data_IF_805875405488
#
_entry.id   IF_805875405488
#
_cell.length_a   1.000
_cell.length_b   1.000
_cell.length_c   1.000
_cell.angle_alpha   90.00
_cell.angle_beta   90.00
_cell.angle_gamma   90.00
#
_symmetry.space_group_name_H-M   'P 1'
#
loop_
_entity.id
_entity.type
_entity.pdbx_description
1 polymer ?
#
# COMPACT_ATOMS: atom_id res chain seq x y z
N UNK A 1 12.55 20.62 -27.64
CA UNK A 1 12.56 19.25 -27.51
C UNK A 1 11.42 19.06 -27.40
N UNK A 2 10.43 17.88 -28.19
CA UNK A 2 9.38 17.85 -28.21
C UNK A 2 9.29 16.94 -27.02
N UNK A 3 7.89 17.25 -26.42
CA UNK A 3 7.35 16.90 -25.31
C UNK A 3 6.43 15.62 -25.60
N UNK A 4 6.46 14.47 -25.51
CA UNK A 4 5.35 13.50 -25.70
C UNK A 4 4.37 13.23 -24.89
N UNK A 5 3.69 12.48 -25.12
CA UNK A 5 2.72 12.22 -24.10
C UNK A 5 2.87 10.63 -24.12
N UNK A 6 2.19 9.93 -22.74
CA UNK A 6 2.08 8.55 -22.33
C UNK A 6 0.90 7.93 -23.39
N UNK A 7 -0.11 9.27 -23.54
CA UNK A 7 -1.14 9.35 -24.39
C UNK A 7 -1.17 8.96 -25.84
N UNK A 8 0.19 9.34 -26.48
CA UNK A 8 0.45 9.62 -28.02
C UNK A 8 1.29 7.93 -28.12
N UNK A 9 2.04 7.19 -26.92
CA UNK A 9 2.39 6.21 -27.10
C UNK A 9 1.25 5.01 -26.91
N UNK A 10 0.08 5.09 -26.05
CA UNK A 10 -1.05 4.65 -26.44
C UNK A 10 -1.87 4.40 -27.44
N UNK A 11 -2.01 5.69 -28.24
CA UNK A 11 -2.49 5.87 -29.29
C UNK A 11 -1.95 5.11 -30.32
N UNK A 12 -0.74 5.34 -30.36
CA UNK A 12 0.32 4.35 -31.63
C UNK A 12 0.35 3.24 -31.89
N UNK A 13 0.29 2.58 -30.36
CA UNK A 13 0.39 0.98 -30.12
C UNK A 13 -0.89 0.56 -29.95
N UNK A 14 -2.09 1.06 -30.62
CA UNK A 14 -3.33 0.55 -30.39
C UNK A 14 -3.94 0.31 -28.70
N UNK A 15 -3.69 0.88 -27.93
CA UNK A 15 -3.88 -0.11 -26.23
C UNK A 15 -4.99 0.93 -26.21
N UNK A 16 -5.60 -0.02 -25.28
CA UNK A 16 -7.11 0.48 -24.66
C UNK A 16 -6.73 2.00 -24.23
N UNK A 17 -8.05 2.66 -24.11
CA UNK A 17 -7.98 4.00 -23.89
C UNK A 17 -8.74 4.42 -22.74
N UNK A 18 -8.34 5.41 -21.87
CA UNK A 18 -9.13 5.49 -20.62
C UNK A 18 -10.75 5.83 -21.53
N UNK A 19 -11.68 5.71 -20.25
CA UNK A 19 -13.26 6.40 -20.52
C UNK A 19 -12.95 7.37 -19.98
N UNK A 20 -13.86 8.30 -20.96
CA UNK A 20 -13.91 9.32 -20.44
C UNK A 20 -13.65 10.33 -19.06
N UNK A 21 -13.15 11.34 -18.72
CA UNK A 21 -12.91 11.67 -17.81
C UNK A 21 -11.90 11.46 -16.52
N UNK A 22 -11.26 9.88 -16.83
CA UNK A 22 -10.16 9.09 -16.48
C UNK A 22 -8.48 9.44 -16.44
N UNK A 23 -7.64 9.94 -15.69
CA UNK A 23 -6.42 10.25 -16.04
C UNK A 23 -5.71 9.13 -15.50
N UNK A 24 -6.08 8.03 -14.63
CA UNK A 24 -5.92 6.61 -14.26
C UNK A 24 -6.36 5.62 -14.92
N UNK A 25 -5.99 4.28 -15.41
CA UNK A 25 -6.36 3.03 -15.66
C UNK A 25 -5.57 1.72 -15.77
N UNK A 26 -6.52 1.14 -15.88
CA UNK A 26 -5.34 -0.47 -16.01
C UNK A 26 -5.76 -0.86 -17.44
N UNK A 27 -4.34 -1.23 -17.74
CA UNK A 27 -4.35 -1.96 -19.28
C UNK A 27 -3.42 -3.49 -19.13
N UNK A 28 -3.42 -4.23 -19.74
CA UNK A 28 -2.66 -5.64 -20.02
C UNK A 28 -0.98 -5.44 -19.91
N UNK A 29 -0.28 -5.82 -19.31
CA UNK A 29 0.54 -5.81 -18.93
C UNK A 29 1.68 -6.91 -19.45
N UNK A 30 2.59 -6.58 -20.23
CA UNK A 30 3.51 -7.48 -21.59
C UNK A 30 4.27 -8.17 -20.47
N UNK A 31 4.48 -7.93 -19.26
CA UNK A 31 5.74 -8.58 -18.22
C UNK A 31 4.78 -9.76 -17.32
N UNK A 32 3.48 -9.68 -17.59
CA UNK A 32 3.12 -10.44 -16.50
C UNK A 32 2.20 -12.08 -17.18
N UNK A 33 2.79 -11.84 -18.31
CA UNK A 33 2.10 -13.29 -19.46
C UNK A 33 1.02 -13.90 -19.26
N UNK A 34 -0.40 -12.95 -18.33
CA UNK A 34 -1.46 -13.84 -18.14
C UNK A 34 -2.78 -13.07 -18.90
N UNK A 35 -3.61 -13.93 -18.77
CA UNK A 35 -4.55 -13.93 -19.61
C UNK A 35 -5.46 -12.46 -20.01
N UNK A 36 -5.15 -12.14 -21.05
CA UNK A 36 -5.34 -10.82 -21.86
C UNK A 36 -6.75 -9.84 -21.33
N UNK A 37 -7.56 -10.54 -20.45
CA UNK A 37 -9.33 -9.93 -19.68
C UNK A 37 -7.74 -9.40 -18.13
N UNK A 38 -7.27 -9.76 -18.00
CA UNK A 38 -7.02 -9.32 -16.47
C UNK A 38 -5.54 -7.90 -17.13
N UNK A 39 -5.92 -6.65 -15.98
CA UNK A 39 -5.31 -5.60 -16.59
C UNK A 39 -4.50 -5.22 -15.53
N UNK A 40 -3.50 -5.33 -15.17
CA UNK A 40 -2.28 -4.40 -14.14
C UNK A 40 -1.68 -3.77 -14.14
N UNK A 41 -1.38 -3.03 -15.28
CA UNK A 41 -0.33 -2.32 -15.88
C UNK A 41 -1.43 -0.90 -15.64
N UNK A 42 -1.38 -0.11 -14.16
CA UNK A 42 -1.84 1.49 -14.40
C UNK A 42 -1.07 2.26 -15.32
N UNK A 43 -1.84 3.24 -15.79
CA UNK A 43 -1.37 3.84 -16.26
C UNK A 43 -1.75 5.37 -15.90
N UNK A 44 -0.66 6.38 -15.47
CA UNK A 44 -1.38 7.80 -15.75
C UNK A 44 -1.13 8.85 -16.66
N UNK A 45 -2.17 9.12 -17.17
CA UNK A 45 -1.65 9.98 -18.42
C UNK A 45 -1.72 11.35 -18.34
N UNK A 46 -1.90 12.11 -17.06
CA UNK A 46 -1.65 13.26 -16.47
C UNK A 46 -0.12 13.37 -15.66
N UNK A 47 0.50 12.29 -15.98
CA UNK A 47 1.82 12.19 -14.78
C UNK A 47 2.70 11.91 -15.86
N UNK A 48 2.46 11.49 -17.25
CA UNK A 48 2.98 10.45 -18.02
C UNK A 48 3.81 9.16 -17.32
N UNK A 49 3.19 8.71 -16.43
CA UNK A 49 3.95 7.37 -16.32
C UNK A 49 3.10 6.19 -15.60
N UNK A 50 3.57 5.12 -16.10
CA UNK A 50 2.89 3.99 -15.87
C UNK A 50 3.38 2.75 -14.69
N UNK A 51 3.12 2.07 -14.14
CA UNK A 51 3.47 1.24 -13.26
C UNK A 51 2.41 0.30 -12.86
N UNK A 52 3.22 -1.52 -13.09
CA UNK A 52 2.37 -2.60 -12.88
C UNK A 52 2.55 -2.76 -11.31
N UNK A 53 1.67 -2.82 -10.32
CA UNK A 53 2.34 -3.25 -8.80
C UNK A 53 2.31 -5.02 -8.93
N UNK A 54 1.94 -5.77 -9.85
CA UNK A 54 2.16 -7.29 -9.83
C UNK A 54 3.88 -7.80 -9.82
N UNK A 55 4.21 -7.14 -10.61
CA UNK A 55 5.92 -7.77 -11.46
C UNK A 55 6.79 -6.24 -10.81
N UNK A 56 5.88 -4.96 -10.94
CA UNK A 56 7.37 -4.10 -10.27
C UNK A 56 7.50 -3.13 -11.49
N UNK A 57 7.17 -3.43 -12.59
CA UNK A 57 7.87 -2.31 -13.95
C UNK A 57 7.06 -0.98 -13.82
N UNK A 58 8.18 0.01 -14.04
CA UNK A 58 7.84 1.18 -13.93
C UNK A 58 8.23 2.34 -15.09
N UNK A 59 7.94 3.06 -15.65
CA UNK A 59 8.43 4.10 -16.17
C UNK A 59 7.74 5.06 -16.48
N UNK A 60 8.08 6.10 -17.56
CA UNK A 60 8.12 7.20 -18.27
C UNK A 60 7.21 6.74 -19.51
N UNK A 61 7.29 7.38 -20.66
CA UNK A 61 6.89 7.36 -21.87
C UNK A 61 7.74 6.89 -22.92
N UNK A 62 8.48 6.86 -22.63
CA UNK A 62 9.65 6.19 -23.40
C UNK A 62 9.86 4.30 -23.19
N UNK A 63 9.71 4.70 -21.82
CA UNK A 63 9.61 3.42 -21.26
C UNK A 63 8.51 2.04 -21.74
N UNK A 64 7.52 2.89 -21.76
CA UNK A 64 6.26 2.27 -21.82
C UNK A 64 6.33 1.90 -23.41
N UNK A 65 6.70 2.84 -24.46
CA UNK A 65 7.03 2.14 -25.71
C UNK A 65 8.28 1.21 -25.60
N UNK A 66 8.96 1.05 -25.09
CA UNK A 66 10.17 -0.15 -24.79
C UNK A 66 9.49 -1.27 -24.53
N UNK A 67 8.63 -0.83 -23.27
CA UNK A 67 7.93 -2.33 -22.83
C UNK A 67 6.85 -3.00 -23.96
N UNK A 68 6.22 -2.55 -24.93
CA UNK A 68 5.55 -2.88 -25.40
C UNK A 68 6.38 -3.34 -26.88
N UNK A 69 7.17 -2.69 -27.29
CA UNK A 69 8.25 -3.35 -28.62
C UNK A 69 9.04 -3.78 -28.47
N UNK A 70 9.80 -4.08 -27.17
CA UNK A 70 10.61 -5.21 -27.30
C UNK A 70 11.81 -4.20 -27.15
N UNK A 71 12.03 -3.39 -27.59
CA UNK A 71 12.98 -2.17 -28.02
C UNK A 71 14.28 -2.06 -26.84
N UNK A 72 15.06 -1.88 -26.94
CA UNK A 72 16.39 -1.37 -25.63
C UNK A 72 15.26 0.10 -25.79
N UNK A 73 15.24 0.64 -24.56
CA UNK A 73 15.02 2.22 -24.46
C UNK A 73 15.69 3.27 -25.45
N UNK A 74 16.77 3.62 -26.15
CA UNK A 74 18.02 4.41 -26.92
C UNK A 74 16.75 4.00 -28.28
N UNK A 75 17.03 3.44 -28.86
CA UNK A 75 16.14 2.63 -30.09
C UNK A 75 14.50 2.71 -29.58
N UNK A 76 14.19 2.70 -28.82
CA UNK A 76 12.80 2.78 -28.61
C UNK A 76 12.46 4.78 -28.41
N UNK A 77 13.37 5.13 -28.14
CA UNK A 77 13.45 6.75 -28.39
C UNK A 77 13.57 7.49 -29.48
N UNK A 78 14.41 7.04 -30.47
CA UNK A 78 14.31 7.21 -31.95
C UNK A 78 13.25 6.80 -32.30
N UNK A 79 12.75 5.49 -32.04
CA UNK A 79 11.54 5.09 -33.02
C UNK A 79 10.47 6.01 -33.05
N UNK A 80 9.92 6.21 -31.26
CA UNK A 80 8.55 6.72 -31.27
C UNK A 80 9.31 8.34 -31.40
N UNK A 81 10.27 8.84 -32.11
CA UNK A 81 10.49 10.42 -32.69
C UNK A 81 10.23 10.22 -33.97
N UNK A 82 10.99 9.18 -34.80
CA UNK A 82 10.45 9.31 -36.06
C UNK A 82 8.90 8.96 -36.34
N UNK A 83 8.27 7.79 -35.45
CA UNK A 83 6.77 8.04 -35.92
C UNK A 83 5.60 8.71 -35.49
N UNK A 84 6.54 9.25 -34.50
CA UNK A 84 4.95 11.05 -33.83
C UNK A 84 5.72 12.28 -34.78
N UNK A 85 7.15 12.21 -34.80
CA UNK A 85 7.49 13.43 -35.66
C UNK A 85 7.07 13.48 -37.74
N UNK A 86 6.67 12.55 -37.60
CA UNK A 86 5.54 11.99 -39.34
C UNK A 86 4.46 12.92 -39.15
N UNK A 87 3.70 13.12 -38.25
CA UNK A 87 2.87 14.26 -38.41
C UNK A 87 1.30 13.52 -38.47
N UNK A 88 0.82 12.88 -37.29
CA UNK A 88 -0.50 12.39 -37.29
C UNK A 88 -0.79 13.64 -35.69
N UNK A 89 -1.21 14.30 -36.43
CA UNK A 89 -1.99 15.57 -35.38
C UNK A 89 -3.55 15.02 -34.91
N UNK A 90 -3.18 14.37 -34.07
CA UNK A 90 -4.33 13.81 -32.85
C UNK A 90 -4.33 14.94 -32.00
N UNK A 91 -5.50 15.74 -32.22
CA UNK A 91 -5.45 17.06 -31.07
C UNK A 91 -5.82 16.28 -30.08
N UNK A 92 -4.38 16.59 -28.70
CA UNK A 92 -4.84 16.29 -27.09
C UNK A 92 -5.98 16.60 -27.19
N UNK A 93 -6.91 16.21 -26.06
CA UNK A 93 -7.89 16.17 -25.77
C UNK A 93 -7.25 17.60 -24.56
N UNK A 94 -8.29 18.46 -24.76
CA UNK A 94 -7.79 19.96 -23.52
C UNK A 94 -7.55 19.32 -22.02
N UNK A 95 -6.01 19.43 -21.91
CA UNK A 95 -5.44 19.58 -20.64
C UNK A 95 -6.90 19.80 -19.16
N UNK A 96 -7.00 18.41 -19.12
CA UNK A 96 -8.04 18.15 -17.93
C UNK A 96 -7.60 18.45 -16.84
N UNK A 97 -7.32 20.03 -16.50
CA UNK A 97 -6.20 20.32 -15.09
C UNK A 97 -6.65 19.68 -13.94
N UNK A 98 -5.76 18.57 -13.85
CA UNK A 98 -5.91 17.73 -12.61
C UNK A 98 -6.40 18.62 -11.20
N UNK A 99 -7.16 17.86 -10.19
CA UNK A 99 -7.22 18.48 -8.55
C UNK A 99 -5.97 18.56 -8.69
N UNK A 100 -5.43 19.59 -7.85
CA UNK A 100 -3.75 19.93 -7.24
C UNK A 100 -4.20 19.04 -5.81
N UNK A 101 -3.35 18.37 -6.17
CA UNK A 101 -2.88 17.13 -4.69
C UNK A 101 -2.15 18.01 -3.89
N UNK A 102 -2.50 18.22 -2.43
CA UNK A 102 -1.96 18.47 -1.18
C UNK A 102 -0.72 17.48 -1.29
N UNK A 103 0.77 18.35 -1.18
CA UNK A 103 2.03 17.60 -0.47
C UNK A 103 1.22 16.66 0.77
N UNK A 104 2.24 15.68 0.61
CA UNK A 104 1.88 14.49 2.03
C UNK A 104 2.05 15.49 3.35
N UNK A 105 1.61 15.58 4.60
CA UNK A 105 2.08 16.19 5.30
C UNK A 105 3.39 15.48 6.26
N UNK A 106 3.90 16.25 7.11
CA UNK A 106 4.90 15.72 8.22
C UNK A 106 3.86 14.73 9.07
N UNK A 107 5.08 13.26 9.75
CA UNK A 107 4.40 12.38 10.89
C UNK A 107 3.94 12.87 11.51
N UNK A 108 4.03 13.69 12.25
CA UNK A 108 3.41 14.45 13.65
C UNK A 108 2.36 14.67 13.12
N UNK A 109 2.23 15.72 12.39
CA UNK A 109 0.86 16.14 12.16
C UNK A 109 -0.24 15.23 12.17
N UNK A 110 0.22 13.89 10.73
CA UNK A 110 -0.47 12.75 10.15
C UNK A 110 -0.88 11.66 11.90
N UNK A 111 0.20 11.95 12.84
CA UNK A 111 0.27 10.92 13.94
C UNK A 111 -1.23 11.47 14.88
N UNK A 112 -0.93 12.96 14.78
CA UNK A 112 -2.04 13.64 16.18
C UNK A 112 -3.77 13.44 15.29
N UNK A 113 -3.63 14.16 14.00
CA UNK A 113 -4.69 13.90 12.95
C UNK A 113 -5.66 12.71 13.35
N UNK A 114 -4.49 11.69 13.02
CA UNK A 114 -5.29 10.25 12.86
C UNK A 114 -5.80 9.45 13.97
N UNK A 115 -4.94 9.87 15.34
CA UNK A 115 -5.46 9.80 17.07
C UNK A 115 -6.49 10.05 16.64
N UNK A 116 -6.60 11.90 16.62
CA UNK A 116 -7.91 12.20 16.75
C UNK A 116 -9.04 12.34 16.42
N UNK A 117 -8.77 11.46 14.67
CA UNK A 117 -10.07 10.50 13.84
C UNK A 117 -10.66 9.41 14.69
N UNK A 118 -9.35 8.61 15.12
CA UNK A 118 -9.63 7.18 15.63
C UNK A 118 -10.42 6.91 16.79
N UNK A 119 -10.34 8.34 17.81
CA UNK A 119 -11.10 8.19 18.98
C UNK A 119 -12.69 8.86 19.18
N UNK A 120 -12.75 9.24 17.68
CA UNK A 120 -14.20 9.55 17.37
C UNK A 120 -14.63 8.88 17.12
N UNK A 121 -14.40 7.53 16.34
CA UNK A 121 -14.81 6.56 15.80
C UNK A 121 -14.74 5.17 16.97
N UNK A 122 -15.99 3.94 16.51
CA UNK A 122 -16.49 3.12 17.55
C UNK A 122 -15.96 2.29 16.45
N UNK A 123 -15.74 0.91 17.38
CA UNK A 123 -15.34 -0.64 16.85
C UNK A 123 -16.93 -1.38 16.89
N UNK A 124 -17.27 -2.27 15.93
CA UNK A 124 -18.44 -2.55 15.52
C UNK A 124 -18.00 -3.87 16.61
N UNK A 125 -19.10 -4.77 17.02
CA UNK A 125 -19.51 -6.10 18.03
C UNK A 125 -18.17 -7.37 16.78
N UNK A 126 -19.09 -7.72 15.61
CA UNK A 126 -18.73 -8.42 14.87
C UNK A 126 -17.19 -8.08 14.62
N UNK A 127 -16.59 -7.05 14.43
CA UNK A 127 -14.77 -6.56 14.05
C UNK A 127 -14.30 -6.39 15.53
N UNK A 128 -14.50 -6.64 16.34
CA UNK A 128 -14.37 -6.97 17.70
C UNK A 128 -14.58 -8.78 17.67
N UNK A 129 -15.20 -9.12 17.78
CA UNK A 129 -15.41 -10.38 17.56
C UNK A 129 -14.36 -11.28 16.62
N UNK A 130 -14.00 -10.43 15.56
CA UNK A 130 -12.87 -10.88 14.55
C UNK A 130 -11.65 -11.03 14.74
N UNK A 131 -11.48 -9.67 16.02
CA UNK A 131 -10.37 -9.50 16.29
C UNK A 131 -10.03 -10.17 17.46
N UNK A 132 -10.97 -10.58 18.31
CA UNK A 132 -10.75 -11.76 19.52
C UNK A 132 -10.39 -12.50 18.97
N UNK A 133 -11.24 -13.38 17.79
CA UNK A 133 -11.32 -14.90 17.66
C UNK A 133 -9.93 -15.24 16.35
N UNK A 134 -8.65 -13.97 16.41
CA UNK A 134 -7.04 -13.84 16.09
C UNK A 134 -6.58 -14.25 17.28
N UNK A 135 -6.96 -13.60 18.14
CA UNK A 135 -5.61 -14.53 19.73
C UNK A 135 -5.54 -12.75 20.14
N UNK A 136 -6.25 -11.30 19.95
CA UNK A 136 -5.89 -10.15 20.32
C UNK A 136 -7.02 -10.13 21.61
N UNK A 137 -6.28 -9.65 23.20
CA UNK A 137 -7.25 -9.22 24.20
C UNK A 137 -8.49 -7.60 23.70
N UNK A 138 -8.68 -7.47 24.55
CA UNK A 138 -9.15 -6.15 24.55
C UNK A 138 -8.78 -4.33 24.83
N UNK A 139 -8.11 -5.40 25.80
CA UNK A 139 -6.74 -4.36 25.54
C UNK A 139 -5.61 -3.88 24.68
N UNK A 140 -6.00 -5.05 23.85
CA UNK A 140 -4.61 -4.75 22.79
C UNK A 140 -5.39 -4.56 21.91
N UNK A 141 -6.79 -4.38 21.55
CA UNK A 141 -7.69 -4.51 20.30
C UNK A 141 -7.68 -2.78 20.23
N UNK A 142 -7.87 -2.31 22.08
CA UNK A 142 -8.25 -0.76 22.30
C UNK A 142 -6.82 0.07 22.04
N UNK A 143 -5.72 -0.74 22.71
CA UNK A 143 -4.39 -0.02 22.64
C UNK A 143 -3.72 -0.01 20.98
N UNK A 144 -3.95 -0.75 20.31
CA UNK A 144 -3.82 -0.77 18.81
C UNK A 144 -4.71 0.23 17.93
N UNK A 145 -5.86 0.56 18.33
CA UNK A 145 -6.42 1.35 17.85
C UNK A 145 -7.12 1.13 16.71
N UNK A 146 -7.70 -0.25 17.07
CA UNK A 146 -8.36 -0.55 15.71
C UNK A 146 -10.05 -0.05 15.84
N UNK A 147 -10.90 0.21 14.53
CA UNK A 147 -11.72 0.89 14.33
C UNK A 147 -12.71 0.49 13.30
N UNK A 148 -13.79 0.46 13.43
CA UNK A 148 -14.94 0.41 12.28
C UNK A 148 -14.69 1.63 11.30
N UNK A 149 -14.57 1.31 9.91
CA UNK A 149 -14.52 2.59 9.12
C UNK A 149 -16.18 3.42 8.79
N UNK A 150 -15.81 4.51 9.12
CA UNK A 150 -17.47 5.22 9.03
C UNK A 150 -17.69 5.41 7.26
N UNK A 151 -18.96 4.82 7.07
CA UNK A 151 -19.63 5.07 5.95
C UNK A 151 -20.97 6.24 5.90
N UNK A 152 -20.51 6.93 7.11
CA UNK A 152 -21.72 8.46 6.92
C UNK A 152 -20.93 9.35 7.73
N UNK A 153 -21.61 10.73 7.83
CA UNK A 153 -20.85 11.39 8.89
C UNK A 153 -19.44 12.36 8.63
N UNK A 154 -19.10 11.63 7.10
CA UNK A 154 -17.55 11.96 7.04
C UNK A 154 -17.16 13.50 7.08
N UNK A 155 -17.88 14.24 5.90
CA UNK A 155 -17.49 15.79 6.61
C UNK A 155 -17.70 16.16 8.04
N UNK A 156 -18.83 15.88 8.96
CA UNK A 156 -19.05 16.17 10.16
C UNK A 156 -17.53 15.82 10.66
N UNK A 157 -16.95 14.91 10.64
CA UNK A 157 -15.90 14.34 10.87
C UNK A 157 -14.59 14.90 10.64
N UNK A 158 -14.68 15.55 9.68
CA UNK A 158 -13.55 16.52 9.06
C UNK A 158 -13.91 17.61 9.72
N UNK A 159 -14.75 18.22 10.05
CA UNK A 159 -15.16 19.60 10.86
C UNK A 159 -14.61 19.72 11.70
N UNK A 160 -14.96 18.71 12.96
CA UNK A 160 -14.56 18.16 14.25
C UNK A 160 -13.17 18.12 14.47
N UNK A 161 -12.66 17.72 13.34
CA UNK A 161 -11.72 17.39 13.57
C UNK A 161 -11.07 19.30 13.37
N UNK A 162 -11.11 20.12 12.51
CA UNK A 162 -11.02 21.33 12.11
C UNK A 162 -11.30 22.42 13.73
N UNK A 163 -12.51 22.05 14.35
CA UNK A 163 -12.66 23.20 15.36
C UNK A 163 -11.67 22.49 16.51
N UNK A 164 -11.34 21.05 16.37
CA UNK A 164 -10.77 21.14 17.67
C UNK A 164 -9.15 21.06 17.28
N UNK A 165 -8.52 21.82 15.95
CA UNK A 165 -7.65 22.19 15.90
C UNK A 165 -6.27 21.43 14.76
N UNK A 166 -7.16 20.19 14.56
CA UNK A 166 -5.87 19.53 13.95
C UNK A 166 -6.20 19.98 12.38
N UNK A 167 -4.67 19.93 11.88
CA UNK A 167 -4.76 20.11 10.82
C UNK A 167 -4.78 18.95 9.59
N UNK A 168 -5.76 18.83 8.74
CA UNK A 168 -5.80 17.84 7.59
C UNK A 168 -5.45 17.47 6.49
N UNK A 169 -5.24 18.87 5.69
CA UNK A 169 -5.15 19.13 4.38
C UNK A 169 -3.86 18.55 4.44
N UNK A 170 -3.21 17.34 3.66
CA UNK A 170 -1.48 16.65 3.16
C UNK A 170 -2.07 15.15 3.90
N UNK A 171 -3.01 15.16 4.93
CA UNK A 171 -3.34 13.64 5.89
C UNK A 171 -4.27 12.99 4.73
N UNK A 172 -3.38 11.50 4.16
CA UNK A 172 -4.38 11.05 3.44
C UNK A 172 -5.57 10.30 3.80
N UNK A 173 -6.37 10.19 2.89
CA UNK A 173 -8.39 10.13 3.38
C UNK A 173 -9.00 11.43 3.49
N UNK A 174 -8.51 12.25 3.58
CA UNK A 174 -9.19 13.92 3.44
C UNK A 174 -9.04 14.31 2.59
N UNK A 175 -10.21 15.08 2.32
CA UNK A 175 -9.70 15.98 0.70
C UNK A 175 -11.50 17.13 0.90
N UNK A 176 -11.16 18.08 -0.28
CA UNK A 176 -12.18 19.18 -0.83
C UNK A 176 -13.36 19.00 -1.36
N UNK A 177 -14.88 18.90 -0.85
CA UNK A 177 -15.91 19.00 -2.08
C UNK A 177 -15.80 20.27 -2.94
N UNK A 178 -16.55 19.99 -3.79
CA UNK A 178 -16.62 21.32 -4.74
C UNK A 178 -16.94 22.18 -4.25
N UNK A 179 -18.40 22.47 -2.92
CA UNK A 179 -18.49 22.99 -1.73
C UNK A 179 -16.90 23.94 -1.09
N UNK A 180 -16.07 23.70 -1.49
CA UNK A 180 -14.84 23.99 -0.95
C UNK A 180 -14.88 23.32 0.88
N UNK A 181 -15.86 22.70 1.40
CA UNK A 181 -15.62 21.77 2.31
C UNK A 181 -15.06 20.91 2.62
N UNK A 182 -14.04 20.38 3.63
CA UNK A 182 -13.47 19.37 4.18
C UNK A 182 -14.49 17.45 4.45
N UNK A 183 -13.86 17.03 3.91
CA UNK A 183 -14.67 15.85 3.91
C UNK A 183 -13.33 14.35 3.91
N UNK A 184 -14.24 13.57 4.44
CA UNK A 184 -13.45 12.25 4.85
C UNK A 184 -13.50 11.16 3.64
N UNK A 185 -12.61 10.54 2.92
CA UNK A 185 -13.02 9.89 1.88
C UNK A 185 -14.06 8.90 2.53
N UNK A 186 -15.23 8.61 1.56
CA UNK A 186 -15.75 7.53 1.71
C UNK A 186 -15.51 5.79 1.71
N UNK A 187 -15.38 4.91 2.37
CA UNK A 187 -15.11 3.60 2.46
C UNK A 187 -16.39 2.77 2.95
N UNK A 188 -15.60 1.57 1.96
CA UNK A 188 -16.31 0.27 1.88
C UNK A 188 -16.33 -0.19 3.63
N UNK A 189 -17.64 -0.85 4.54
CA UNK A 189 -17.67 -1.22 5.41
C UNK A 189 -16.65 -1.87 5.55
N UNK A 190 -15.61 -1.98 7.14
CA UNK A 190 -14.48 -2.85 7.45
C UNK A 190 -13.86 -2.45 8.68
N UNK A 191 -12.31 -2.59 8.83
CA UNK A 191 -11.74 -2.72 9.92
C UNK A 191 -10.63 -1.10 9.56
N UNK A 192 -10.78 -0.51 10.18
CA UNK A 192 -9.51 0.09 10.03
C UNK A 192 -8.34 0.18 10.56
N UNK A 193 -6.47 -0.10 10.46
CA UNK A 193 -5.73 -0.42 10.91
C UNK A 193 -4.98 0.67 10.91
N UNK A 194 -4.48 1.09 11.98
CA UNK A 194 -3.29 2.20 12.08
C UNK A 194 -2.24 1.89 11.79
N UNK A 195 -1.70 1.47 10.90
CA UNK A 195 -0.27 1.57 10.54
C UNK A 195 1.06 2.41 10.99
N UNK A 196 1.87 1.99 11.92
CA UNK A 196 3.10 2.54 13.15
C UNK A 196 4.25 2.65 12.16
N UNK A 197 4.98 3.33 12.64
CA UNK A 197 6.41 3.39 12.25
C UNK A 197 7.27 3.08 13.46
N UNK A 198 8.49 3.11 13.75
CA UNK A 198 9.54 2.50 14.56
C UNK A 198 9.15 3.09 15.74
N UNK A 199 8.75 4.28 16.54
CA UNK A 199 8.23 4.88 17.55
C UNK A 199 6.82 5.33 17.75
N UNK A 200 6.49 4.48 16.95
CA UNK A 200 4.81 3.98 17.16
C UNK A 200 3.83 5.14 16.89
N UNK A 201 4.39 6.47 16.09
CA UNK A 201 3.51 7.24 15.07
C UNK A 201 2.51 6.57 14.27
N UNK A 202 1.40 6.68 14.21
CA UNK A 202 0.38 6.64 13.26
C UNK A 202 0.93 7.28 11.50
N UNK A 203 1.47 6.19 10.59
CA UNK A 203 1.66 6.74 9.22
C UNK A 203 0.78 7.02 8.60
N UNK A 204 -0.07 6.10 8.33
CA UNK A 204 -1.42 6.18 7.24
C UNK A 204 -2.47 5.07 8.25
N UNK A 205 -3.35 4.97 7.35
CA UNK A 205 -4.58 3.94 7.98
C UNK A 205 -4.93 3.04 6.28
N UNK A 206 -5.31 1.39 7.12
CA UNK A 206 -5.15 0.62 5.88
C UNK A 206 -6.87 0.71 6.35
N UNK A 207 -7.32 -0.45 5.40
CA UNK A 207 -8.59 -0.85 5.75
C UNK A 207 -8.69 -2.43 4.86
N UNK A 208 -9.32 -2.98 6.34
CA UNK A 208 -9.71 -4.57 5.55
C UNK A 208 -11.25 -4.50 5.69
N UNK A 209 -11.25 -4.55 4.64
CA UNK A 209 -12.90 -4.56 4.13
C UNK A 209 -13.49 -6.06 4.32
N UNK A 210 -15.26 -6.18 4.77
CA UNK A 210 -15.65 -6.89 4.92
C UNK A 210 -16.23 -7.54 3.66
N UNK A 211 -16.32 -6.67 2.74
CA UNK A 211 -16.77 -7.62 1.25
C UNK A 211 -14.92 -7.95 0.75
N UNK A 212 -15.52 -9.37 0.46
CA UNK A 212 -14.23 -10.34 -0.05
C UNK A 212 -14.08 -10.79 -1.27
N UNK A 213 -15.22 -10.10 -2.11
CA UNK A 213 -15.38 -9.86 -3.63
C UNK A 213 -14.44 -9.01 -4.26
N UNK A 214 -14.10 -8.07 -3.48
CA UNK A 214 -12.81 -7.22 -4.03
C UNK A 214 -11.97 -7.03 -2.94
N UNK A 215 -11.01 -6.48 -3.22
CA UNK A 215 -9.37 -6.67 -2.71
C UNK A 215 -9.14 -6.01 -1.45
N UNK A 216 -9.05 -7.25 -0.52
CA UNK A 216 -9.30 -7.69 1.35
C UNK A 216 -8.61 -6.19 1.61
N UNK A 217 -7.74 -5.66 1.20
CA UNK A 217 -7.28 -4.55 1.99
C UNK A 217 -6.44 -3.32 0.51
N UNK A 218 -7.08 -2.21 1.32
CA UNK A 218 -6.25 -0.94 0.76
C UNK A 218 -5.97 -0.10 1.68
N UNK A 219 -5.14 0.98 1.17
CA UNK A 219 -4.74 2.21 1.91
C UNK A 219 -6.01 2.89 2.31
N UNK A 220 -6.02 3.72 3.06
CA UNK A 220 -7.21 5.08 3.21
C UNK A 220 -6.34 5.88 2.74
N UNK A 221 -6.35 6.85 1.14
CA UNK A 221 -6.01 7.45 0.30
C UNK A 221 -7.16 8.19 -0.39
N UNK A 222 -7.08 9.85 -0.30
CA UNK A 222 -7.82 10.48 -1.15
C UNK A 222 -6.88 11.08 -2.35
N UNK A 223 -6.11 10.56 -2.73
CA UNK A 223 -5.33 10.95 -4.22
C UNK A 223 -6.48 11.06 -5.41
N UNK A 224 -6.39 12.07 -6.33
CA UNK A 224 -6.74 12.44 -7.33
C UNK A 224 -8.13 13.42 -7.34
N UNK A 225 -8.47 13.79 -5.39
CA UNK A 225 -9.57 14.34 -5.10
C UNK A 225 -8.77 16.32 -4.79
N UNK A 226 -9.64 16.76 -4.80
CA UNK A 226 -9.58 18.40 -4.74
C UNK A 226 -8.65 18.56 -3.57
N UNK A 227 -7.58 18.88 -3.16
CA UNK A 227 -7.07 18.73 -1.94
C UNK A 227 -6.58 17.79 -1.65
N UNK A 228 -6.42 16.57 -2.09
CA UNK A 228 -6.30 15.49 -1.67
C UNK A 228 -4.95 15.24 -1.58
N UNK A 229 -4.49 13.86 -0.53
CA UNK A 229 -3.49 13.46 -0.53
C UNK A 229 -3.15 12.08 -0.73
N UNK A 230 -2.24 10.91 -1.59
CA UNK A 230 -2.47 9.71 -2.05
C UNK A 230 -1.46 9.34 -0.41
N UNK A 231 -1.90 7.99 -0.35
CA UNK A 231 -1.02 7.56 0.92
C UNK A 231 -0.14 6.43 -0.15
N UNK A 232 1.17 6.08 0.97
CA UNK A 232 2.17 5.42 0.64
C UNK A 232 2.28 4.07 1.33
N UNK A 233 2.91 2.76 0.56
CA UNK A 233 2.92 1.91 1.07
C UNK A 233 3.94 1.71 2.45
N UNK A 234 3.43 2.08 3.47
CA UNK A 234 4.62 2.40 5.01
C UNK A 234 4.68 0.76 5.16
N UNK A 235 5.56 0.86 6.15
CA UNK A 235 5.99 -0.69 7.08
C UNK A 235 5.25 -0.21 8.13
N UNK A 236 4.73 -1.30 8.93
CA UNK A 236 4.52 -1.01 10.37
C UNK A 236 5.11 -2.45 11.04
N UNK A 237 5.41 -1.64 12.04
CA UNK A 237 6.09 -2.27 12.97
C UNK A 237 5.29 -2.57 14.58
N UNK A 238 5.68 -3.31 15.19
CA UNK A 238 5.17 -3.87 16.37
C UNK A 238 6.24 -4.72 17.39
N UNK A 239 6.36 -3.84 18.63
CA UNK A 239 7.20 -4.30 19.48
C UNK A 239 8.38 -3.45 19.61
N UNK A 240 9.53 -3.76 20.39
CA UNK A 240 10.50 -3.12 20.60
C UNK A 240 11.66 -3.57 20.02
N UNK A 241 12.35 -2.53 19.28
CA UNK A 241 13.43 -2.68 18.06
C UNK A 241 14.52 -3.60 18.96
N UNK A 242 14.94 -4.59 18.77
CA UNK A 242 16.30 -5.17 19.22
C UNK A 242 16.80 -5.95 18.42
N UNK A 243 17.81 -7.14 18.18
CA UNK A 243 18.87 -7.40 17.14
C UNK A 243 18.22 -8.31 16.46
N UNK A 244 17.26 -8.80 16.91
CA UNK A 244 16.47 -9.59 15.73
C UNK A 244 14.27 -9.29 15.68
N UNK A 245 14.75 -9.32 14.06
CA UNK A 245 12.89 -8.96 14.27
C UNK A 245 12.30 -10.31 13.31
N UNK A 246 11.11 -10.30 13.09
CA UNK A 246 10.05 -11.17 12.39
C UNK A 246 9.79 -10.16 10.90
N UNK A 247 9.84 -10.64 9.93
CA UNK A 247 9.33 -9.62 8.88
C UNK A 247 8.20 -10.45 7.77
N UNK A 248 7.06 -9.94 8.25
CA UNK A 248 5.86 -10.51 7.73
C UNK A 248 5.22 -9.55 6.63
N UNK A 249 3.89 -9.97 6.21
CA UNK A 249 2.92 -9.23 5.36
C UNK A 249 1.65 -8.85 6.36
N UNK A 250 1.34 -7.48 5.91
CA UNK A 250 0.04 -6.83 6.53
C UNK A 250 0.09 -6.56 8.27
N UNK A 251 -0.45 -5.26 8.40
CA UNK A 251 -0.03 -4.87 9.90
C UNK A 251 -0.64 -5.67 11.06
N UNK A 252 -2.35 -6.00 10.15
CA UNK A 252 -2.85 -6.99 11.31
C UNK A 252 -2.27 -8.35 11.67
N UNK A 253 -1.18 -9.23 10.91
CA UNK A 253 -0.52 -9.80 11.38
C UNK A 253 0.76 -9.77 12.21
N UNK A 254 1.32 -8.91 11.83
CA UNK A 254 1.92 -8.07 12.73
C UNK A 254 1.72 -8.03 14.29
N UNK A 255 0.71 -7.38 14.59
CA UNK A 255 0.44 -6.69 15.31
C UNK A 255 0.14 -8.28 16.21
N UNK A 256 -0.74 -9.41 15.49
CA UNK A 256 -0.92 -10.64 16.29
C UNK A 256 -0.02 -11.47 16.70
N UNK A 257 1.13 -11.75 15.75
CA UNK A 257 2.25 -12.35 16.26
C UNK A 257 3.03 -11.67 17.62
N UNK A 258 2.80 -10.25 17.44
CA UNK A 258 3.80 -9.66 18.91
C UNK A 258 2.52 -9.90 20.06
N UNK A 259 1.84 -10.05 19.87
CA UNK A 259 0.19 -10.20 20.83
C UNK A 259 0.94 -11.90 21.50
N UNK A 260 0.78 -12.57 20.67
CA UNK A 260 0.58 -14.28 21.08
C UNK A 260 1.89 -14.85 21.70
N UNK A 261 3.52 -13.72 20.62
CA UNK A 261 4.49 -14.44 20.78
C UNK A 261 5.83 -13.74 21.85
N UNK A 262 5.40 -11.71 21.91
CA UNK A 262 6.37 -10.85 22.22
C UNK A 262 7.26 -10.77 20.84
N UNK A 263 7.45 -11.62 20.06
CA UNK A 263 8.47 -11.15 19.27
C UNK A 263 8.20 -9.73 18.13
N UNK A 264 9.26 -9.19 18.13
CA UNK A 264 9.22 -7.96 17.49
C UNK A 264 9.27 -8.28 15.87
N UNK A 265 7.86 -7.31 15.65
CA UNK A 265 7.43 -7.84 13.90
C UNK A 265 7.09 -6.75 13.50
N UNK A 266 8.29 -6.55 12.19
CA UNK A 266 7.98 -5.44 10.77
C UNK A 266 7.17 -5.96 10.32
N UNK A 267 6.05 -5.56 9.54
CA UNK A 267 5.18 -5.83 8.19
C UNK A 267 5.46 -5.11 6.98
N UNK A 268 5.12 -5.42 5.94
CA UNK A 268 5.04 -4.91 4.51
C UNK A 268 4.25 -4.90 4.12
N UNK A 269 3.29 -4.16 3.08
CA UNK A 269 1.69 -4.21 2.52
C UNK A 269 1.98 -5.57 1.43
N UNK A 270 3.26 -6.11 1.28
CA UNK A 270 2.96 -7.38 0.20
C UNK A 270 4.49 -7.65 0.11
N UNK A 271 4.95 -8.79 -0.01
CA UNK A 271 6.11 -9.15 -0.70
C UNK A 271 6.88 -8.03 -2.04
N UNK A 272 5.99 -7.49 -2.61
CA UNK A 272 6.44 -6.71 -3.54
C UNK A 272 6.13 -5.16 -3.32
N UNK A 273 5.76 -5.00 -1.80
CA UNK A 273 5.48 -3.35 -1.53
C UNK A 273 6.66 -2.79 -0.58
N UNK A 274 7.95 -3.01 -0.93
CA UNK A 274 9.46 -2.64 -0.73
C UNK A 274 9.88 -1.12 -0.52
N UNK A 275 8.51 -0.56 -0.88
CA UNK A 275 9.71 0.89 -1.22
C UNK A 275 10.07 1.79 -0.04
N UNK A 276 9.36 1.60 0.67
CA UNK A 276 9.85 2.38 2.62
C UNK A 276 10.70 1.53 3.36
N UNK A 277 10.98 -0.05 3.36
CA UNK A 277 11.17 -1.32 3.54
C UNK A 277 13.11 -1.07 3.43
N UNK A 278 13.36 -0.01 2.53
CA UNK A 278 14.96 0.35 2.83
C UNK A 278 15.11 1.21 4.07
N UNK A 279 14.00 2.11 4.33
CA UNK A 279 14.82 3.29 4.48
C UNK A 279 14.48 2.66 6.26
N UNK A 280 13.58 1.72 6.16
CA UNK A 280 12.93 1.56 7.50
C UNK A 280 14.12 0.64 8.01
N UNK A 281 14.40 -0.44 7.28
CA UNK A 281 15.67 -1.59 7.93
C UNK A 281 16.74 -0.77 8.28
N UNK A 282 17.31 0.89 7.74
CA UNK A 282 18.46 1.51 7.89
C UNK A 282 18.45 1.72 9.35
N UNK A 283 17.38 2.59 9.56
CA UNK A 283 17.08 2.89 10.64
C UNK A 283 17.14 1.96 12.30
N UNK A 284 15.99 0.62 11.53
CA UNK A 284 16.25 -0.27 13.01
C UNK A 284 17.45 -1.11 12.66
N UNK A 285 18.20 -0.78 11.96
CA UNK A 285 19.75 -1.10 12.06
C UNK A 285 20.74 -0.41 12.73
N UNK A 286 20.62 1.49 12.42
CA UNK A 286 21.00 1.89 13.61
C UNK A 286 20.58 2.25 14.94
N UNK A 287 19.26 1.36 15.40
CA UNK A 287 18.92 0.75 16.66
C UNK A 287 19.33 -0.30 17.03
N UNK A 288 20.23 -1.34 16.73
CA UNK A 288 20.77 -2.42 16.89
C UNK A 288 20.25 -3.92 16.07
N UNK A 289 19.49 -3.69 14.97
CA UNK A 289 18.76 -4.60 14.14
C UNK A 289 20.31 -5.40 13.59
N UNK A 290 20.12 -6.63 13.69
CA UNK A 290 21.58 -7.72 13.38
C UNK A 290 20.73 -8.76 12.40
N UNK A 291 19.51 -9.12 12.83
CA UNK A 291 18.86 -9.96 11.81
C UNK A 291 17.43 -10.07 11.56
N UNK A 292 17.04 -10.29 10.56
CA UNK A 292 15.74 -10.26 9.83
C UNK A 292 15.23 -11.91 9.86
N UNK A 293 14.76 -12.66 10.53
CA UNK A 293 13.22 -13.27 10.04
C UNK A 293 12.09 -13.59 9.38
N UNK A 294 12.51 -14.12 7.93
CA UNK A 294 11.49 -13.25 7.18
C UNK A 294 10.14 -14.62 7.20
N UNK A 295 8.72 -14.18 7.11
CA UNK A 295 7.67 -14.96 7.55
C UNK A 295 6.37 -14.81 6.92
N UNK A 296 6.67 -14.89 6.00
CA UNK A 296 5.38 -14.79 4.66
C UNK A 296 4.62 -15.83 4.43
N UNK A 297 3.75 -15.58 3.63
CA UNK A 297 2.68 -16.75 3.70
C UNK A 297 3.08 -18.26 2.93
N UNK A 298 2.23 -19.12 3.48
CA UNK A 298 2.79 -20.18 2.94
C UNK A 298 2.88 -20.55 1.18
N UNK A 299 2.21 -19.37 0.37
CA UNK A 299 1.41 -19.99 -0.73
C UNK A 299 2.60 -19.06 -2.22
N UNK A 300 3.97 -18.72 -1.47
CA UNK A 300 5.10 -18.17 -1.88
C UNK A 300 5.60 -19.57 -3.22
N UNK A 301 5.43 -20.88 -2.65
CA UNK A 301 5.99 -21.43 -3.31
C UNK A 301 5.78 -21.92 -4.69
N UNK A 302 4.34 -21.78 -4.82
CA UNK A 302 3.72 -21.48 -6.42
C UNK A 302 3.68 -20.48 -7.26
N UNK A 303 4.22 -19.34 -6.81
CA UNK A 303 3.67 -18.01 -7.39
C UNK A 303 5.13 -17.27 -7.62
N UNK A 304 5.28 -17.89 -9.12
CA UNK A 304 6.84 -16.98 -9.62
C UNK A 304 6.72 -15.29 -8.88
N UNK A 305 5.58 -14.48 -9.10
CA UNK A 305 5.64 -13.07 -8.73
C UNK A 305 6.29 -12.72 -7.51
N UNK A 306 5.95 -13.62 -6.40
CA UNK A 306 6.17 -13.83 -4.62
C UNK A 306 7.60 -14.46 -5.15
N UNK A 307 8.03 -15.03 -6.13
CA UNK A 307 9.31 -15.80 -5.56
C UNK A 307 10.33 -14.09 -6.06
N UNK A 308 10.10 -13.58 -7.35
CA UNK A 308 10.69 -12.33 -7.39
C UNK A 308 11.15 -11.32 -6.80
N UNK A 309 9.54 -11.09 -5.47
CA UNK A 309 9.32 -10.56 -4.46
C UNK A 309 10.45 -11.08 -3.26
N UNK A 310 10.65 -12.26 -3.33
CA UNK A 310 11.89 -12.62 -2.22
C UNK A 310 13.01 -12.24 -2.92
N UNK A 311 13.34 -12.76 -4.13
CA UNK A 311 14.40 -12.54 -4.77
C UNK A 311 15.53 -10.70 -3.87
N UNK A 312 14.32 -9.98 -4.06
CA UNK A 312 14.30 -8.48 -4.36
C UNK A 312 14.72 -7.98 -2.96
N UNK A 313 13.47 -8.76 -2.39
CA UNK A 313 13.90 -8.81 -0.68
C UNK A 313 15.41 -9.51 -0.06
N UNK A 314 15.90 -10.23 -0.34
CA UNK A 314 17.52 -10.78 -0.22
C UNK A 314 18.35 -10.27 -0.34
N UNK A 315 18.36 -9.47 -1.90
CA UNK A 315 19.24 -8.51 -2.31
C UNK A 315 18.93 -7.28 -1.38
N UNK A 316 18.12 -6.84 -1.24
CA UNK A 316 17.95 -5.61 -0.12
C UNK A 316 18.66 -6.01 1.40
N UNK A 317 18.54 -7.39 1.85
CA UNK A 317 19.10 -7.74 3.40
C UNK A 317 20.61 -7.62 2.87
N UNK A 318 20.85 -8.21 2.12
CA UNK A 318 22.51 -8.69 1.53
C UNK A 318 22.92 -7.10 1.21
N UNK A 319 22.30 -6.03 0.56
CA UNK A 319 23.16 -4.91 0.56
C UNK A 319 23.14 -3.98 1.94
N UNK A 320 21.98 -4.38 2.71
CA UNK A 320 22.06 -3.89 3.85
C UNK A 320 22.94 -4.54 5.13
N UNK A 321 23.78 -5.80 4.72
CA UNK A 321 24.54 -6.67 5.19
C UNK A 321 23.90 -6.96 7.18
N UNK A 322 22.16 -6.99 6.80
CA UNK A 322 21.75 -8.24 8.00
C UNK A 322 21.28 -9.37 7.36
N UNK A 323 21.76 -10.08 8.55
CA UNK A 323 21.76 -11.70 8.56
C UNK A 323 20.32 -11.71 8.41
N UNK A 324 20.13 -13.11 7.53
CA UNK A 324 18.81 -13.27 7.14
C UNK A 324 18.53 -14.66 7.33
N UNK A 325 17.01 -15.10 7.54
CA UNK A 325 16.15 -16.95 7.67
C UNK A 325 15.21 -16.99 7.38
N UNK A 326 14.75 -18.15 6.55
CA UNK A 326 12.84 -18.05 6.91
C UNK A 326 12.57 -18.56 8.18
N UNK A 327 11.74 -18.51 8.64
CA UNK A 327 11.49 -18.59 9.54
C UNK A 327 10.18 -19.95 8.93
N UNK A 328 9.87 -21.06 9.71
CA UNK A 328 9.72 -22.58 8.97
C UNK A 328 8.15 -22.89 10.25
N UNK A 329 7.15 -23.09 10.10
CA UNK A 329 6.09 -23.54 11.08
C UNK A 329 5.56 -24.27 10.01
N UNK A 330 4.61 -25.17 10.65
CA UNK A 330 4.16 -26.31 10.09
C UNK A 330 3.13 -25.86 8.91
N UNK A 331 3.26 -26.58 7.60
CA UNK A 331 2.58 -25.96 6.00
C UNK A 331 1.10 -26.14 5.87
N UNK A 332 0.31 -26.56 7.31
CA UNK A 332 -0.88 -26.80 7.42
C UNK A 332 -1.33 -25.48 7.32
N UNK A 333 -0.67 -24.57 8.10
CA UNK A 333 -1.15 -22.86 8.72
C UNK A 333 -0.55 -22.16 7.19
N UNK A 334 -1.81 -21.06 7.14
CA UNK A 334 -1.02 -20.07 5.89
C UNK A 334 -0.38 -19.49 6.67
N UNK A 335 -1.24 -18.44 7.65
CA UNK A 335 -0.09 -17.74 8.28
C UNK A 335 0.60 -18.15 9.55
N UNK A 336 2.02 -17.19 9.90
CA UNK A 336 2.62 -17.80 11.24
C UNK A 336 1.93 -16.99 12.23
N UNK A 337 0.93 -16.08 11.87
CA UNK A 337 -0.08 -15.50 13.07
C UNK A 337 -1.48 -16.67 13.19
N UNK A 338 -1.70 -17.60 12.38
CA UNK A 338 -2.75 -18.47 12.69
C UNK A 338 -2.09 -19.68 13.39
N UNK A 339 -0.49 -20.06 13.26
CA UNK A 339 0.00 -20.81 13.93
C UNK A 339 0.34 -20.54 14.78
N UNK A 340 0.78 -19.97 15.47
CA UNK A 340 1.44 -19.46 16.95
C UNK A 340 -0.96 -19.73 17.73
N UNK A 341 -1.59 -18.83 17.38
CA UNK A 341 -2.79 -19.18 17.58
C UNK A 341 -3.11 -20.36 18.11
N UNK A 342 -3.34 -21.06 16.80
CA UNK A 342 -3.77 -22.63 17.05
C UNK A 342 -2.80 -23.28 18.22
N UNK A 343 -1.08 -22.73 18.11
CA UNK A 343 -0.48 -23.63 18.98
C UNK A 343 -0.41 -23.59 20.12
N UNK A 344 -0.91 -22.37 20.55
CA UNK A 344 -1.01 -21.59 22.17
C UNK A 344 -2.44 -22.26 22.66
N UNK A 345 -3.52 -21.88 21.77
CA UNK A 345 -4.62 -22.88 22.42
C UNK A 345 -4.40 -23.65 22.82
N UNK A 346 -4.25 -25.06 21.82
CA UNK A 346 -3.58 -26.54 22.18
C UNK A 346 -3.27 -26.82 23.64
N UNK A 347 -1.88 -26.14 23.75
CA UNK A 347 -0.92 -25.87 25.28
C UNK A 347 -2.26 -25.49 26.05
N UNK A 348 -3.13 -24.96 26.13
CA UNK A 348 -4.16 -24.08 27.22
C UNK A 348 -4.93 -25.61 27.02
N UNK A 349 -5.34 -26.01 26.36
CA UNK A 349 -6.34 -27.53 26.56
C UNK A 349 -5.55 -28.99 27.15
N UNK A 350 -4.12 -28.64 27.27
CA UNK A 350 -3.68 -29.77 27.78
C UNK A 350 -2.92 -29.81 29.28
N UNK A 351 -2.73 -27.98 30.07
CA UNK A 351 -2.81 -27.90 31.22
C UNK A 351 -4.38 -28.15 31.58
#
# INVERSE_FOLDING_TARGET
>A
MEIYHISDVIGLLGLPQPLSGRSSYYISCPCCDDNPRKRHLNVNTAKDVFRCPRCGVAGGVIDLYSLYTGLPRDDAKVELANKLGQGCFIPSPPAVSLPQECPLTDISTRHDTYSALLSMLSLAPDHRDNLLSRGLTEQEISQYGYKTAPVIGLSTLAKRLQENGFYIAGVPGFYRKGDGSWTFIGQDRGILIPVRNSVGQIQGLQLRRDDTSKRKYRWVSSAEKPDGCGAECWTHLRGPVGPSIILTEGPMKADVIYSLSGLTTLAVPGVNGLSHLRDTLLQLKSLGLQKVKTAFDMDYVSNYHVQTGYLNLYALLDDLELSYSTFLWDPRYKGLDDYIWEYLLRKKRET
#
